data_IF_823057451342
#
_entry.id   IF_823057451342
#
_cell.length_a   1.000
_cell.length_b   1.000
_cell.length_c   1.000
_cell.angle_alpha   90.00
_cell.angle_beta   90.00
_cell.angle_gamma   90.00
#
_symmetry.space_group_name_H-M   'P 1'
#
loop_
_entity.id
_entity.type
_entity.pdbx_description
1 polymer ?
#
# COMPACT_ATOMS: atom_id res chain seq x y z
N UNK A 1 21.25 -59.57 -8.41
CA UNK A 1 20.68 -57.88 -9.40
C UNK A 1 19.91 -57.45 -8.85
N UNK A 2 20.29 -55.90 -7.93
CA UNK A 2 20.14 -54.60 -8.31
C UNK A 2 19.34 -53.97 -8.37
N UNK A 3 18.64 -52.92 -7.82
CA UNK A 3 18.74 -52.60 -6.74
C UNK A 3 17.37 -52.07 -6.30
N UNK A 4 17.09 -51.86 -4.80
CA UNK A 4 15.76 -51.41 -4.13
C UNK A 4 15.99 -49.85 -4.19
N UNK A 5 14.80 -49.26 -4.36
CA UNK A 5 14.86 -47.80 -4.04
C UNK A 5 14.95 -46.47 -4.46
N UNK A 6 14.12 -45.60 -4.85
CA UNK A 6 13.39 -44.06 -4.03
C UNK A 6 12.98 -43.16 -5.41
N UNK A 7 11.67 -43.28 -4.42
CA UNK A 7 10.73 -42.37 -5.41
C UNK A 7 11.41 -40.77 -4.51
N UNK A 8 11.91 -39.68 -4.33
CA UNK A 8 12.36 -38.43 -3.99
C UNK A 8 11.38 -37.59 -4.36
N UNK A 9 10.48 -37.43 -4.11
CA UNK A 9 9.30 -36.34 -3.67
C UNK A 9 9.52 -35.32 -3.21
N UNK A 10 9.88 -34.48 -4.14
CA UNK A 10 10.62 -33.04 -2.96
C UNK A 10 9.27 -31.87 -3.00
N UNK A 11 8.62 -32.35 -1.91
CA UNK A 11 8.08 -31.25 -0.95
C UNK A 11 8.71 -29.88 -0.63
N UNK A 12 8.80 -28.85 -1.61
CA UNK A 12 9.32 -28.02 -1.12
C UNK A 12 8.12 -26.88 -0.37
N UNK A 13 8.22 -26.91 1.17
CA UNK A 13 7.10 -26.32 1.76
C UNK A 13 8.28 -25.39 2.50
N UNK A 14 7.91 -24.09 0.89
CA UNK A 14 7.97 -22.73 1.32
C UNK A 14 7.45 -22.30 2.31
N UNK A 15 8.47 -22.12 3.55
CA UNK A 15 8.10 -20.99 4.53
C UNK A 15 8.70 -19.90 4.35
N UNK A 16 7.11 -19.28 3.85
CA UNK A 16 7.06 -17.87 3.75
C UNK A 16 7.31 -17.38 5.24
N UNK A 17 8.40 -16.62 5.22
CA UNK A 17 8.92 -15.74 6.34
C UNK A 17 8.46 -14.08 6.14
N UNK A 18 7.49 -13.78 6.95
CA UNK A 18 7.12 -12.62 6.47
C UNK A 18 8.39 -11.22 6.92
N UNK A 19 8.27 -10.79 5.89
CA UNK A 19 9.78 -10.16 5.48
C UNK A 19 9.31 -8.86 6.16
N UNK A 20 9.82 -8.03 7.10
CA UNK A 20 9.99 -7.13 7.37
C UNK A 20 9.04 -5.82 6.62
N UNK A 21 7.99 -5.06 6.95
CA UNK A 21 7.47 -4.14 6.47
C UNK A 21 8.47 -2.45 6.35
N UNK A 22 9.32 -2.63 5.16
CA UNK A 22 9.97 -0.94 5.21
C UNK A 22 8.52 0.25 5.64
N UNK A 23 9.07 0.99 6.22
CA UNK A 23 8.49 2.24 5.98
C UNK A 23 9.04 3.29 4.88
N UNK A 24 8.08 3.56 3.90
CA UNK A 24 8.19 4.15 2.28
C UNK A 24 8.95 5.68 2.55
N UNK A 25 9.52 6.04 3.43
CA UNK A 25 10.08 7.64 3.61
C UNK A 25 11.33 7.98 2.97
N UNK A 26 11.65 7.33 1.84
CA UNK A 26 12.54 7.67 1.39
C UNK A 26 11.55 9.35 0.19
N UNK A 27 12.63 10.57 0.15
CA UNK A 27 12.57 11.26 -0.13
C UNK A 27 11.20 12.22 -0.02
N UNK A 28 10.61 11.81 0.65
CA UNK A 28 9.27 12.27 1.47
C UNK A 28 10.18 13.65 2.95
N UNK A 29 9.38 14.62 2.77
CA UNK A 29 9.92 15.75 3.87
C UNK A 29 9.61 14.96 5.26
N UNK A 30 10.64 15.42 5.99
CA UNK A 30 10.83 14.27 7.71
C UNK A 30 9.65 14.86 8.53
N UNK A 31 8.97 16.00 8.70
CA UNK A 31 7.56 16.26 9.18
C UNK A 31 6.27 15.88 8.49
N UNK A 32 5.84 15.35 7.28
CA UNK A 32 4.90 14.60 6.69
C UNK A 32 5.19 13.60 7.05
N UNK A 33 6.31 12.67 7.23
CA UNK A 33 6.22 11.35 7.17
C UNK A 33 5.99 11.35 9.04
N UNK A 34 6.66 12.10 9.90
CA UNK A 34 6.19 11.66 11.15
C UNK A 34 5.20 12.09 11.56
N UNK A 35 3.90 13.01 10.77
CA UNK A 35 2.55 13.47 10.91
C UNK A 35 2.26 11.90 10.33
N UNK A 36 2.35 11.23 9.19
CA UNK A 36 1.80 10.24 8.92
C UNK A 36 1.71 8.72 9.60
N UNK A 37 3.00 8.75 10.19
CA UNK A 37 3.43 7.69 11.51
C UNK A 37 2.25 7.77 12.51
N UNK A 38 1.84 9.12 13.23
CA UNK A 38 2.04 9.44 13.87
C UNK A 38 0.31 9.13 13.72
N UNK A 39 -0.03 9.67 12.96
CA UNK A 39 -1.74 8.84 12.70
C UNK A 39 -1.93 7.59 12.57
N UNK A 40 -0.63 7.05 11.93
CA UNK A 40 -0.93 5.46 11.60
C UNK A 40 -0.97 4.92 13.08
N UNK A 41 -0.37 5.43 13.81
CA UNK A 41 -0.30 4.82 15.21
C UNK A 41 -1.67 5.10 16.12
N UNK A 42 -1.87 6.23 15.87
CA UNK A 42 -3.46 6.64 16.52
C UNK A 42 -4.31 4.79 16.39
N UNK A 43 -4.43 4.90 14.88
CA UNK A 43 -5.37 3.39 14.83
C UNK A 43 -4.25 1.97 15.49
N UNK A 44 -3.20 1.93 15.65
CA UNK A 44 -2.89 0.77 15.70
C UNK A 44 -3.26 0.79 17.24
N UNK A 45 -3.19 1.93 17.98
CA UNK A 45 -3.36 1.69 19.43
C UNK A 45 -4.65 1.49 19.42
N UNK A 46 -5.64 1.53 18.73
CA UNK A 46 -7.23 1.05 19.39
C UNK A 46 -7.41 -0.38 18.60
N UNK A 47 -6.36 -0.93 17.89
CA UNK A 47 -6.53 -2.57 17.55
C UNK A 47 -6.00 -3.23 18.96
N UNK A 48 -5.86 -3.06 20.10
CA UNK A 48 -5.36 -3.99 21.14
C UNK A 48 -4.18 -5.03 21.26
N UNK A 49 -3.31 -4.42 19.73
CA UNK A 49 -2.41 -5.53 19.82
C UNK A 49 -1.62 -5.69 20.71
N UNK A 50 -1.02 -6.36 21.32
CA UNK A 50 0.18 -6.97 22.33
C UNK A 50 1.29 -6.73 21.24
N UNK A 51 2.01 -7.69 20.62
CA UNK A 51 2.92 -7.39 20.29
C UNK A 51 3.15 -6.19 19.88
N UNK A 52 4.68 -5.63 20.53
CA UNK A 52 5.23 -4.29 19.86
C UNK A 52 6.00 -4.01 18.58
N UNK A 53 6.45 -5.81 17.84
CA UNK A 53 6.78 -6.02 16.63
C UNK A 53 5.70 -5.67 15.69
N UNK A 54 4.45 -6.61 16.23
CA UNK A 54 3.24 -6.52 15.34
C UNK A 54 2.54 -4.69 14.95
N UNK A 55 2.05 -4.27 16.36
CA UNK A 55 2.11 -2.88 16.05
C UNK A 55 3.08 -2.04 14.81
N UNK A 56 4.08 -2.00 15.51
CA UNK A 56 5.38 -1.18 14.36
C UNK A 56 4.69 -1.74 12.50
N UNK A 57 5.04 -3.24 12.49
CA UNK A 57 4.28 -3.76 11.10
C UNK A 57 2.84 -3.15 10.63
N UNK A 58 1.75 -3.24 11.55
CA UNK A 58 0.61 -2.89 11.03
C UNK A 58 0.70 -0.99 10.75
N UNK A 59 1.64 -0.23 11.59
CA UNK A 59 1.82 0.70 11.46
C UNK A 59 2.84 1.71 10.24
N UNK A 60 3.54 0.19 9.81
CA UNK A 60 4.12 0.80 8.74
C UNK A 60 3.17 0.44 7.06
N UNK A 61 2.47 -0.69 7.64
CA UNK A 61 1.72 -1.00 6.46
C UNK A 61 0.14 0.26 6.32
N UNK A 62 -0.23 0.68 7.21
CA UNK A 62 -0.96 1.97 7.53
C UNK A 62 -0.32 3.15 6.48
N UNK A 63 0.70 3.34 7.12
CA UNK A 63 1.69 4.84 6.71
C UNK A 63 2.09 4.70 5.13
N UNK A 64 2.44 3.70 4.58
CA UNK A 64 3.08 3.63 3.26
C UNK A 64 1.60 3.51 2.52
N UNK A 65 0.12 2.92 3.22
CA UNK A 65 -0.64 3.09 2.51
C UNK A 65 -1.39 4.27 2.64
N UNK A 66 -1.11 5.63 3.01
CA UNK A 66 -1.25 6.73 3.31
C UNK A 66 -0.72 7.68 2.03
N UNK A 67 1.19 6.89 2.42
CA UNK A 67 1.86 8.04 1.16
C UNK A 67 1.94 7.02 -0.16
N UNK A 68 0.96 5.97 -0.80
CA UNK A 68 0.92 5.57 -2.07
C UNK A 68 -0.32 6.56 -2.26
N UNK A 69 -1.18 6.93 -1.32
CA UNK A 69 -2.43 7.42 -1.75
C UNK A 69 -2.07 8.98 -2.26
N UNK A 70 -1.46 9.57 -1.19
CA UNK A 70 -0.68 11.01 -1.52
C UNK A 70 0.17 10.63 -2.96
N UNK A 71 0.85 10.56 -3.04
CA UNK A 71 1.39 10.14 -4.48
C UNK A 71 0.86 9.82 -5.55
N UNK A 72 -0.51 9.12 -6.13
CA UNK A 72 -1.85 8.89 -6.52
C UNK A 72 -2.47 10.43 -6.99
N UNK A 73 -2.28 10.73 -6.01
CA UNK A 73 -3.11 12.21 -5.71
C UNK A 73 -2.38 13.20 -6.50
N UNK A 74 -1.14 13.63 -5.74
CA UNK A 74 -0.04 14.56 -6.48
C UNK A 74 0.07 13.82 -7.84
N UNK A 75 0.51 12.98 -8.54
CA UNK A 75 -0.12 12.74 -9.98
C UNK A 75 -0.49 13.53 -10.47
N UNK A 76 -2.00 13.27 -9.85
CA UNK A 76 -3.03 13.62 -10.89
C UNK A 76 -3.29 15.23 -10.97
N UNK A 77 -2.87 15.64 -9.46
CA UNK A 77 -3.04 17.35 -9.07
C UNK A 77 -1.91 17.63 -10.14
N UNK A 78 -0.75 17.38 -10.42
CA UNK A 78 0.28 18.09 -11.33
C UNK A 78 -0.25 17.42 -12.91
N UNK A 79 -0.93 16.68 -13.35
CA UNK A 79 -1.95 16.16 -14.65
C UNK A 79 -2.19 17.45 -14.54
N UNK A 80 -3.21 17.42 -14.16
CA UNK A 80 -4.92 18.37 -13.73
C UNK A 80 -4.34 20.22 -13.74
N UNK A 81 -3.24 20.38 -13.28
CA UNK A 81 -2.44 21.69 -13.34
C UNK A 81 -1.94 21.68 -15.08
N UNK A 82 -1.23 21.02 -15.21
CA UNK A 82 -0.41 21.06 -16.57
C UNK A 82 -1.62 21.07 -17.81
N UNK A 83 -2.97 20.55 -17.51
CA UNK A 83 -3.58 20.89 -18.46
C UNK A 83 -4.52 21.84 -18.58
N UNK A 84 -4.56 22.33 -17.05
CA UNK A 84 -5.26 24.01 -16.84
C UNK A 84 -4.51 24.94 -17.56
N UNK A 85 -2.78 24.79 -17.73
CA UNK A 85 -2.25 25.51 -18.06
C UNK A 85 -1.69 25.64 -19.51
N UNK A 86 -2.00 24.52 -19.82
CA UNK A 86 -1.52 24.09 -21.60
C UNK A 86 -2.40 24.96 -22.44
N UNK A 87 -3.35 25.94 -22.24
CA UNK A 87 -4.48 26.10 -22.88
C UNK A 87 -5.43 25.23 -23.79
N UNK A 88 -5.53 24.30 -23.74
CA UNK A 88 -6.46 23.64 -24.64
C UNK A 88 -8.16 23.83 -23.69
N UNK A 89 -8.86 23.82 -24.60
CA UNK A 89 -10.39 24.46 -24.42
C UNK A 89 -11.31 23.50 -24.74
N UNK A 90 -12.76 23.64 -24.40
CA UNK A 90 -13.67 23.04 -24.67
C UNK A 90 -13.93 21.32 -24.32
N UNK A 91 -14.44 20.61 -25.45
CA UNK A 91 -14.53 19.16 -25.27
C UNK A 91 -12.78 18.28 -24.61
N UNK A 92 -12.15 18.55 -25.52
CA UNK A 92 -10.76 18.28 -25.62
C UNK A 92 -10.05 18.50 -24.02
N UNK A 93 -10.43 19.57 -23.70
CA UNK A 93 -9.58 20.16 -21.80
C UNK A 93 -11.03 19.05 -20.86
N UNK A 94 -12.19 18.61 -21.48
CA UNK A 94 -13.31 18.03 -20.41
C UNK A 94 -12.55 16.33 -20.55
N UNK A 95 -12.11 15.90 -21.76
CA UNK A 95 -11.67 14.61 -22.16
C UNK A 95 -10.46 14.38 -21.14
N UNK A 96 -9.44 15.50 -21.57
CA UNK A 96 -8.20 15.11 -20.64
C UNK A 96 -7.86 15.03 -19.02
N UNK A 97 -8.73 15.73 -18.85
CA UNK A 97 -9.58 16.13 -17.22
C UNK A 97 -9.78 14.80 -16.80
N UNK A 98 -10.55 14.03 -18.10
CA UNK A 98 -11.32 12.93 -17.39
C UNK A 98 -10.19 11.57 -17.29
N UNK A 99 -9.59 11.61 -18.13
CA UNK A 99 -8.23 10.99 -18.52
C UNK A 99 -7.29 10.90 -17.79
N UNK A 100 -6.64 11.93 -16.37
CA UNK A 100 -6.24 12.15 -15.60
C UNK A 100 -6.79 11.55 -13.98
N UNK A 101 -8.77 11.55 -14.37
CA UNK A 101 -9.28 10.86 -13.11
C UNK A 101 -9.77 9.64 -13.40
N UNK A 102 -9.32 8.84 -14.26
CA UNK A 102 -9.45 7.38 -14.75
C UNK A 102 -7.94 7.22 -14.23
N UNK A 103 -7.00 7.33 -14.91
CA UNK A 103 -5.80 7.24 -14.70
C UNK A 103 -5.76 7.01 -13.07
N UNK A 104 -5.81 8.00 -11.80
CA UNK A 104 -6.14 7.84 -10.86
C UNK A 104 -6.53 7.04 -10.44
N UNK A 105 -7.73 6.20 -10.66
CA UNK A 105 -8.55 5.62 -10.44
C UNK A 105 -8.38 4.37 -10.74
N UNK A 106 -7.45 3.92 -11.96
CA UNK A 106 -6.70 2.72 -12.08
C UNK A 106 -6.03 2.44 -10.97
N UNK A 107 -5.09 3.36 -10.40
CA UNK A 107 -4.14 3.23 -9.92
C UNK A 107 -4.54 2.79 -8.44
N UNK A 108 -5.54 3.36 -7.91
CA UNK A 108 -6.13 3.14 -6.73
C UNK A 108 -6.54 1.67 -6.59
N UNK A 109 -7.44 1.15 -8.07
CA UNK A 109 -7.45 0.07 -8.33
C UNK A 109 -6.85 -0.92 -8.05
N UNK A 110 -5.10 -1.13 -8.71
CA UNK A 110 -4.52 -2.26 -8.78
C UNK A 110 -3.70 -1.85 -7.26
N UNK A 111 -3.71 -1.27 -6.70
CA UNK A 111 -3.34 -0.91 -5.19
C UNK A 111 -4.55 -1.56 -4.12
N UNK A 112 -5.50 -1.56 -4.30
CA UNK A 112 -6.65 -1.67 -3.76
C UNK A 112 -6.77 -2.39 -2.80
N UNK A 113 -6.24 -3.97 -3.55
CA UNK A 113 -6.36 -5.21 -2.69
C UNK A 113 -5.34 -5.90 -1.91
N UNK A 114 -4.08 -5.06 -1.98
CA UNK A 114 -2.84 -5.05 -1.48
C UNK A 114 -2.73 -5.17 0.10
N UNK A 115 -3.80 -3.83 0.12
CA UNK A 115 -3.20 -3.30 1.62
C UNK A 115 -4.34 -4.04 2.69
N UNK A 116 -5.49 -4.84 2.38
CA UNK A 116 -5.68 -5.93 3.25
C UNK A 116 -5.21 -6.79 3.11
N UNK A 117 -4.55 -7.49 1.99
CA UNK A 117 -3.58 -8.19 1.65
C UNK A 117 -2.69 -8.47 2.98
N UNK A 118 -2.03 -7.27 3.26
CA UNK A 118 -0.65 -6.71 4.17
C UNK A 118 -1.34 -7.01 5.97
N UNK A 119 -2.09 -6.63 5.54
CA UNK A 119 -2.90 -6.05 6.93
C UNK A 119 -3.18 -7.81 7.26
N UNK A 120 -3.85 -8.14 6.65
CA UNK A 120 -4.11 -9.85 6.75
C UNK A 120 -3.13 -10.82 7.59
N UNK A 121 -1.75 -10.32 6.98
CA UNK A 121 -0.49 -11.25 7.89
C UNK A 121 -0.66 -10.85 9.49
N UNK A 122 -0.97 -10.12 9.68
CA UNK A 122 -0.60 -9.43 11.41
C UNK A 122 -2.11 -9.34 11.85
N UNK A 123 -3.71 -9.00 11.25
CA UNK A 123 -4.35 -8.75 11.59
C UNK A 123 -5.96 -9.90 11.49
N UNK A 124 -6.18 -10.13 12.56
CA UNK A 124 -7.49 -10.92 12.19
C UNK A 124 -8.74 -10.35 11.60
N UNK A 125 -9.68 -10.32 10.73
CA UNK A 125 -10.40 -9.87 9.79
C UNK A 125 -11.32 -8.49 10.83
N UNK A 126 -11.81 -8.73 12.29
CA UNK A 126 -12.72 -7.03 12.62
C UNK A 126 -11.62 -6.23 12.93
N UNK A 127 -9.97 -6.58 13.16
CA UNK A 127 -9.28 -5.76 13.54
C UNK A 127 -8.98 -4.94 11.65
N UNK A 128 -8.87 -5.75 11.10
CA UNK A 128 -8.92 -5.11 9.80
C UNK A 128 -10.23 -3.92 9.22
N UNK A 129 -10.85 -4.63 9.63
CA UNK A 129 -12.23 -3.55 9.38
C UNK A 129 -12.30 -1.89 10.76
N UNK A 130 -11.43 -2.36 11.33
CA UNK A 130 -10.99 -1.00 12.16
C UNK A 130 -10.27 0.10 11.65
N UNK A 131 -9.64 -0.93 10.82
CA UNK A 131 -8.40 -0.20 10.02
C UNK A 131 -8.87 0.75 9.44
#
# INVERSE_FOLDING_TARGET
MKVIHLFFCFLFVAVASAQAIDLDKQNRDPKYVESIVGRSQKIVDKLGIADKTVQQEVCNIIANRYFELNDIYEKRDAKVKQIKESGITGTAKQEALSAAEFEKDAALYRSHFAFPANLSLFLNEKQIEQV
#
